data_IF_006962471948
#
_entry.id   IF_006962471948
#
_cell.length_a   1.000
_cell.length_b   1.000
_cell.length_c   1.000
_cell.angle_alpha   90.00
_cell.angle_beta   90.00
_cell.angle_gamma   90.00
#
_symmetry.space_group_name_H-M   'P 1'
#
loop_
_entity.id
_entity.type
_entity.pdbx_description
1 polymer ?
#
# COMPACT_ATOMS: atom_id res chain seq x y z
N UNK A 1 -29.25 34.80 2.80
CA UNK A 1 -29.50 35.51 3.29
C UNK A 1 -31.27 36.09 3.17
N UNK A 2 -31.76 37.18 3.88
CA UNK A 2 -32.99 37.38 3.48
C UNK A 2 -33.73 37.16 2.10
N UNK A 3 -34.84 36.78 1.95
CA UNK A 3 -34.96 36.34 0.11
C UNK A 3 -34.27 36.00 -0.91
N UNK A 4 -33.21 34.43 -0.37
CA UNK A 4 -32.83 33.80 -1.70
C UNK A 4 -33.72 32.75 -1.82
N UNK A 5 -33.60 32.09 -3.01
CA UNK A 5 -34.34 31.20 -3.90
C UNK A 5 -33.32 30.38 -4.99
N UNK A 6 -33.07 29.40 -4.54
CA UNK A 6 -32.58 28.77 -6.11
C UNK A 6 -33.71 27.41 -6.16
N UNK A 7 -33.94 27.50 -7.56
CA UNK A 7 -34.59 26.51 -8.45
C UNK A 7 -33.96 25.84 -9.63
N UNK A 8 -33.54 24.61 -8.94
CA UNK A 8 -32.29 23.51 -10.22
C UNK A 8 -33.43 22.51 -10.91
N UNK A 9 -32.68 22.17 -12.10
CA UNK A 9 -33.24 20.97 -12.33
C UNK A 9 -31.73 20.11 -13.17
N UNK A 10 -31.94 19.04 -12.42
CA UNK A 10 -30.21 18.56 -12.86
C UNK A 10 -30.50 16.55 -13.52
N UNK A 11 -30.14 16.93 -14.49
CA UNK A 11 -30.12 15.29 -15.21
C UNK A 11 -28.29 14.57 -14.79
N UNK A 12 -28.70 13.56 -14.56
CA UNK A 12 -27.16 12.54 -14.28
C UNK A 12 -27.33 11.62 -15.21
N UNK A 13 -25.75 11.23 -15.74
CA UNK A 13 -25.25 10.69 -17.16
C UNK A 13 -24.22 9.65 -16.30
N UNK A 14 -24.33 8.57 -16.88
CA UNK A 14 -23.05 7.88 -16.68
C UNK A 14 -21.88 7.93 -17.40
N UNK A 15 -20.62 7.88 -17.00
CA UNK A 15 -19.49 8.95 -17.17
C UNK A 15 -18.41 7.86 -16.56
N UNK A 16 -17.07 7.90 -16.89
CA UNK A 16 -15.75 7.62 -16.76
C UNK A 16 -14.91 8.52 -16.17
N UNK A 17 -13.51 7.97 -15.12
CA UNK A 17 -13.09 9.61 -14.67
C UNK A 17 -12.17 9.89 -15.64
N UNK A 18 -11.57 9.25 -16.41
CA UNK A 18 -11.13 9.87 -18.19
C UNK A 18 -11.39 11.24 -18.82
N UNK A 19 -12.70 11.15 -18.64
CA UNK A 19 -13.63 12.19 -19.01
C UNK A 19 -13.98 13.23 -18.01
N UNK A 20 -13.85 12.99 -16.53
CA UNK A 20 -14.07 14.09 -15.67
C UNK A 20 -13.52 13.47 -14.65
N UNK A 21 -13.50 14.01 -13.44
CA UNK A 21 -12.61 13.23 -12.21
C UNK A 21 -14.24 13.14 -11.58
N UNK A 22 -14.84 13.72 -11.32
CA UNK A 22 -16.22 13.62 -10.55
C UNK A 22 -16.69 12.21 -10.81
N UNK A 23 -16.29 11.57 -12.03
CA UNK A 23 -16.98 10.10 -12.84
C UNK A 23 -16.30 9.22 -11.27
N UNK A 24 -15.12 9.29 -11.29
CA UNK A 24 -14.19 8.22 -10.16
C UNK A 24 -14.97 7.40 -9.20
N UNK A 25 -15.37 6.35 -9.20
CA UNK A 25 -16.13 5.98 -7.85
C UNK A 25 -14.76 5.70 -6.75
N UNK A 26 -13.35 6.26 -6.45
CA UNK A 26 -12.55 5.82 -5.70
C UNK A 26 -11.92 7.31 -4.73
N UNK A 27 -12.09 7.57 -4.00
CA UNK A 27 -11.13 8.74 -3.44
C UNK A 27 -9.58 8.28 -3.59
N UNK A 28 -9.36 7.33 -3.31
CA UNK A 28 -8.11 6.78 -3.50
C UNK A 28 -7.87 5.47 -3.63
N UNK A 29 -7.34 4.95 -4.85
CA UNK A 29 -7.08 3.69 -5.10
C UNK A 29 -5.41 3.85 -5.18
N UNK A 30 -4.54 3.37 -4.20
CA UNK A 30 -3.07 3.00 -4.64
C UNK A 30 -2.48 0.92 -4.04
N UNK A 31 -1.26 1.23 -4.37
CA UNK A 31 -0.45 0.22 -3.93
C UNK A 31 0.70 0.16 -3.35
N UNK A 32 1.28 -0.12 -2.39
CA UNK A 32 2.76 -0.18 -2.15
C UNK A 32 3.03 -1.71 -2.05
N UNK A 33 4.42 -2.42 -2.27
CA UNK A 33 5.19 -3.26 -2.09
C UNK A 33 5.02 -3.99 -0.58
N UNK A 34 4.52 -5.51 -0.22
CA UNK A 34 4.61 -5.48 0.98
C UNK A 34 6.55 -5.61 1.50
N UNK A 35 6.50 -4.40 2.40
CA UNK A 35 8.28 -4.60 2.53
C UNK A 35 8.95 -5.97 3.43
N UNK A 36 10.01 -6.29 3.26
CA UNK A 36 10.70 -7.09 3.67
C UNK A 36 12.06 -6.79 4.46
N UNK A 37 11.66 -6.65 6.29
CA UNK A 37 12.31 -6.16 7.09
C UNK A 37 13.37 -7.40 7.63
N UNK A 38 14.86 -7.40 7.73
CA UNK A 38 15.66 -7.64 8.25
C UNK A 38 16.47 -7.52 9.14
N UNK A 39 16.56 -7.97 9.98
CA UNK A 39 17.01 -7.35 11.55
C UNK A 39 18.18 -8.24 12.09
N UNK A 40 19.21 -7.89 11.86
CA UNK A 40 20.83 -8.51 12.62
C UNK A 40 20.68 -8.64 13.85
N UNK A 41 20.16 -9.61 14.75
CA UNK A 41 20.55 -10.15 15.87
C UNK A 41 21.91 -9.79 16.54
N UNK A 42 23.04 -9.80 15.81
CA UNK A 42 24.16 -10.16 16.04
C UNK A 42 24.26 -8.49 16.19
N UNK A 43 24.21 -7.99 15.33
CA UNK A 43 24.49 -6.24 15.91
C UNK A 43 24.09 -5.62 17.02
N UNK A 44 22.81 -6.10 16.91
CA UNK A 44 21.36 -5.61 17.76
C UNK A 44 21.48 -6.13 19.36
N UNK A 45 22.42 -7.21 19.23
CA UNK A 45 23.06 -7.90 20.68
C UNK A 45 23.74 -6.99 21.53
N UNK A 46 24.94 -6.39 20.67
CA UNK A 46 25.92 -5.70 20.67
C UNK A 46 25.62 -3.68 20.86
N UNK A 47 24.74 -3.24 20.94
CA UNK A 47 23.94 -2.64 21.34
C UNK A 47 23.98 -2.62 22.93
N UNK A 48 23.73 -0.90 23.84
CA UNK A 48 23.31 -0.82 24.90
C UNK A 48 21.92 -1.32 25.43
N UNK A 49 21.56 -1.38 26.03
CA UNK A 49 19.98 -1.09 26.66
C UNK A 49 19.16 0.16 26.23
N UNK A 50 19.71 1.15 26.50
CA UNK A 50 19.24 2.33 26.04
C UNK A 50 19.00 3.02 24.21
N UNK A 51 20.18 2.47 23.86
CA UNK A 51 20.34 1.93 22.24
C UNK A 51 19.00 1.55 21.60
N UNK A 52 19.07 0.02 22.20
CA UNK A 52 17.89 -0.66 22.18
C UNK A 52 16.52 -0.29 22.20
N UNK A 53 16.01 0.71 23.41
CA UNK A 53 15.13 1.21 23.72
C UNK A 53 14.58 2.00 22.31
N UNK A 54 15.60 2.91 22.28
CA UNK A 54 15.85 4.35 21.28
C UNK A 54 15.45 3.57 20.00
N UNK A 55 15.67 2.20 19.11
CA UNK A 55 15.73 1.88 18.60
C UNK A 55 14.04 1.17 18.20
N UNK A 56 14.00 -0.03 19.16
CA UNK A 56 12.66 -0.40 19.38
C UNK A 56 11.45 0.85 19.13
N UNK A 57 11.87 2.06 20.24
CA UNK A 57 10.80 3.67 20.07
C UNK A 57 10.62 4.07 19.02
N UNK A 58 11.05 4.21 18.07
CA UNK A 58 11.57 5.13 17.07
C UNK A 58 10.45 4.36 15.97
N UNK A 59 10.54 2.84 15.83
CA UNK A 59 9.65 2.92 15.19
C UNK A 59 7.96 2.89 15.21
N UNK A 60 7.01 3.66 14.44
CA UNK A 60 5.67 4.42 14.78
C UNK A 60 5.04 3.05 15.29
N UNK A 61 4.92 1.60 14.49
CA UNK A 61 4.23 0.39 14.88
C UNK A 61 5.10 -0.09 15.70
N UNK A 62 6.11 -0.38 16.58
CA UNK A 62 6.99 -1.12 17.42
C UNK A 62 6.88 -2.54 16.89
N UNK A 63 7.11 -2.68 15.72
CA UNK A 63 7.56 -3.94 15.16
C UNK A 63 8.56 -4.69 15.45
N UNK A 64 9.80 -4.24 15.84
CA UNK A 64 11.36 -4.55 16.54
C UNK A 64 10.06 -4.44 18.15
N UNK A 65 9.32 -5.22 18.76
CA UNK A 65 8.87 -5.57 20.12
C UNK A 65 9.96 -6.42 21.23
N UNK A 66 10.01 -6.58 22.17
CA UNK A 66 10.16 -7.31 22.64
C UNK A 66 8.71 -8.55 23.11
N UNK A 67 9.78 -10.09 23.02
CA UNK A 67 8.63 -11.57 23.18
C UNK A 67 8.21 -11.37 24.32
N UNK A 68 9.03 -10.61 25.55
CA UNK A 68 8.02 -10.94 26.49
C UNK A 68 8.62 -9.19 27.72
N UNK A 69 7.58 -8.32 27.03
CA UNK A 69 7.81 -7.32 27.57
C UNK A 69 8.02 -6.81 29.47
N UNK A 70 7.94 -7.87 30.26
CA UNK A 70 7.91 -7.98 31.58
C UNK A 70 9.71 -8.38 32.07
N UNK A 71 10.43 -9.06 31.15
CA UNK A 71 11.35 -9.70 31.56
C UNK A 71 12.60 -8.77 30.64
N UNK A 72 12.48 -8.62 29.56
CA UNK A 72 13.67 -7.64 28.79
C UNK A 72 12.32 -7.09 27.55
N UNK A 73 11.85 -5.74 28.52
CA UNK A 73 11.49 -4.71 27.58
C UNK A 73 12.01 -4.70 25.80
N UNK A 74 13.01 -4.75 25.46
CA UNK A 74 14.07 -4.70 24.40
C UNK A 74 14.63 -5.79 24.08
N UNK A 75 14.15 -6.96 23.65
CA UNK A 75 15.21 -7.96 23.61
C UNK A 75 14.38 -8.21 22.42
N UNK A 76 14.39 -7.74 21.30
CA UNK A 76 13.37 -7.83 19.62
C UNK A 76 14.11 -8.98 19.04
N UNK A 77 13.31 -9.89 18.36
CA UNK A 77 13.56 -10.91 17.40
C UNK A 77 12.75 -10.55 15.99
N UNK A 78 13.54 -11.42 15.13
CA UNK A 78 12.43 -11.70 13.50
C UNK A 78 11.08 -12.03 13.72
N UNK A 79 10.21 -11.20 13.46
CA UNK A 79 8.93 -11.97 13.66
C UNK A 79 8.10 -11.45 12.05
N UNK A 80 7.09 -12.35 11.87
CA UNK A 80 6.31 -11.97 10.63
C UNK A 80 5.66 -10.69 10.43
N UNK A 81 5.55 -9.90 11.90
CA UNK A 81 4.63 -8.41 11.86
C UNK A 81 5.75 -7.29 11.10
N UNK A 82 7.08 -7.80 11.03
CA UNK A 82 7.80 -6.77 10.17
C UNK A 82 7.15 -6.79 8.83
N UNK A 83 5.96 -7.55 8.45
CA UNK A 83 5.54 -7.44 6.94
C UNK A 83 4.84 -5.94 7.57
N UNK A 84 4.37 -5.55 8.07
CA UNK A 84 3.11 -4.09 8.42
C UNK A 84 3.69 -3.30 8.54
N UNK A 85 5.64 -3.20 8.51
CA UNK A 85 6.24 -1.79 7.94
C UNK A 85 5.52 -0.77 7.22
N UNK A 86 5.63 0.41 8.21
CA UNK A 86 5.03 1.89 6.87
C UNK A 86 6.20 2.09 6.42
N UNK A 87 7.60 1.50 6.39
CA UNK A 87 8.73 1.79 5.44
C UNK A 87 9.23 3.55 5.82
N UNK A 88 9.05 3.58 7.36
CA UNK A 88 9.08 5.32 7.83
C UNK A 88 10.75 5.52 7.69
N UNK A 89 12.16 4.63 7.51
CA UNK A 89 13.14 4.95 7.56
C UNK A 89 14.04 5.37 8.74
N UNK A 90 12.95 5.45 9.77
CA UNK A 90 14.09 5.27 11.23
C UNK A 90 14.82 4.28 11.63
N UNK A 91 14.53 2.81 11.13
CA UNK A 91 15.37 2.30 11.67
C UNK A 91 16.10 1.60 10.56
N UNK A 92 16.21 2.05 9.77
CA UNK A 92 17.29 2.53 8.71
C UNK A 92 18.78 3.69 8.63
N UNK A 93 17.96 4.57 9.66
CA UNK A 93 19.00 5.64 10.67
C UNK A 93 19.68 5.27 11.63
N UNK A 94 19.12 4.26 12.01
CA UNK A 94 19.92 3.85 12.84
C UNK A 94 20.73 2.80 12.35
N UNK A 95 20.55 2.29 11.97
CA UNK A 95 21.75 1.15 10.94
C UNK A 95 23.10 2.45 10.09
N UNK A 96 22.79 3.58 10.06
CA UNK A 96 24.21 4.44 10.14
C UNK A 96 24.76 3.87 11.26
N UNK A 97 24.53 4.42 12.46
CA UNK A 97 25.62 4.38 13.77
C UNK A 97 26.13 3.05 13.99
N UNK A 98 24.93 1.53 13.09
CA UNK A 98 24.82 0.13 13.45
C UNK A 98 24.79 -0.34 11.93
N UNK A 99 26.05 -0.60 11.46
CA UNK A 99 26.65 -1.29 9.82
C UNK A 99 25.38 -2.52 9.80
N UNK A 100 24.65 -2.95 9.15
CA UNK A 100 23.46 -3.99 8.98
C UNK A 100 22.74 -4.53 9.94
N UNK A 101 22.44 -3.68 10.89
CA UNK A 101 21.77 -3.61 12.12
C UNK A 101 19.93 -3.94 11.37
N UNK A 102 19.72 -3.52 10.22
CA UNK A 102 18.46 -3.59 9.89
C UNK A 102 18.47 -3.17 7.79
N UNK A 103 17.90 -4.08 7.19
CA UNK A 103 17.58 -3.97 5.81
C UNK A 103 16.50 -3.85 5.51
N UNK A 104 15.66 -2.78 4.73
CA UNK A 104 14.26 -3.04 4.32
C UNK A 104 14.03 -3.17 2.72
N UNK A 105 13.68 -3.66 2.02
CA UNK A 105 13.41 -4.31 1.07
C UNK A 105 12.12 -4.51 0.41
N UNK A 106 11.53 -3.95 -1.01
CA UNK A 106 10.07 -4.44 -1.23
C UNK A 106 10.75 -5.76 -2.03
N UNK A 107 9.01 -6.61 -1.71
CA UNK A 107 8.99 -7.47 -2.19
C UNK A 107 8.13 -7.49 -3.88
N UNK A 108 8.46 -7.79 -4.92
CA UNK A 108 8.09 -7.24 -5.76
C UNK A 108 6.95 -8.22 -6.32
N UNK A 109 6.79 -9.15 -5.83
CA UNK A 109 5.70 -10.27 -5.98
C UNK A 109 4.17 -9.71 -5.13
N UNK A 110 4.62 -9.06 -4.16
CA UNK A 110 3.92 -8.87 -3.14
C UNK A 110 3.13 -7.49 -3.07
N UNK A 111 1.95 -7.11 -2.84
CA UNK A 111 1.22 -5.78 -3.32
C UNK A 111 0.43 -6.03 -2.34
N UNK A 112 0.37 -4.40 -1.56
CA UNK A 112 -0.93 -4.66 -0.97
C UNK A 112 -1.56 -2.85 -1.67
N UNK A 113 -2.54 -3.74 -1.95
CA UNK A 113 -3.87 -2.30 -1.92
C UNK A 113 -4.59 -1.94 -1.23
N UNK A 114 -4.74 -0.40 -1.30
CA UNK A 114 -5.52 0.82 -0.86
C UNK A 114 -6.68 0.84 -1.52
N UNK A 115 -8.03 0.45 -1.05
CA UNK A 115 -8.82 1.08 -1.90
C UNK A 115 -10.01 1.58 -1.35
N UNK A 116 -10.43 3.16 -1.59
CA UNK A 116 -11.10 3.98 -0.56
C UNK A 116 -12.31 3.92 -1.53
N UNK A 117 -13.42 3.69 -1.71
CA UNK A 117 -14.69 4.15 -2.22
C UNK A 117 -15.34 5.60 -1.37
N UNK A 118 -15.92 6.67 -3.13
CA UNK A 118 -16.87 7.85 -2.99
C UNK A 118 -17.76 7.17 -2.00
N UNK A 119 -18.37 6.16 -2.19
CA UNK A 119 -19.51 5.73 -1.88
C UNK A 119 -21.31 5.35 -2.68
N UNK A 120 -20.53 5.71 -4.33
CA UNK A 120 -21.13 4.96 -5.28
C UNK A 120 -21.36 3.59 -5.62
N UNK A 121 -20.33 2.61 -4.94
CA UNK A 121 -19.57 1.78 -5.22
C UNK A 121 -18.85 1.02 -4.05
N UNK A 122 -18.95 -0.49 -3.81
CA UNK A 122 -18.24 -0.87 -2.78
C UNK A 122 -16.84 -1.22 -3.36
N UNK A 123 -16.17 -0.57 -2.11
CA UNK A 123 -14.36 -1.09 -2.70
C UNK A 123 -14.35 -2.19 -3.17
N UNK A 124 -14.94 -3.05 -3.08
CA UNK A 124 -14.64 -4.91 -4.04
C UNK A 124 -15.18 -4.47 -5.16
N UNK A 125 -16.04 -4.07 -5.40
CA UNK A 125 -17.05 -4.23 -6.71
C UNK A 125 -15.91 -3.79 -7.87
N UNK A 126 -15.45 -2.00 -6.90
CA UNK A 126 -14.44 -1.51 -8.05
C UNK A 126 -13.72 -2.15 -8.66
N UNK A 127 -12.42 -2.87 -7.86
CA UNK A 127 -11.39 -4.08 -7.75
C UNK A 127 -11.79 -5.14 -9.09
N UNK A 128 -13.12 -5.81 -8.85
CA UNK A 128 -13.48 -6.59 -9.63
C UNK A 128 -14.12 -5.71 -11.09
N UNK A 129 -14.32 -5.14 -10.65
CA UNK A 129 -14.65 -4.40 -12.17
C UNK A 129 -13.78 -3.48 -13.12
N UNK A 130 -12.86 -3.48 -12.13
CA UNK A 130 -11.32 -2.64 -13.19
C UNK A 130 -10.63 -3.72 -13.77
N UNK A 131 -10.53 -5.33 -13.08
CA UNK A 131 -10.07 -6.54 -13.50
C UNK A 131 -11.46 -6.38 -14.79
N UNK A 132 -12.29 -6.89 -14.70
CA UNK A 132 -13.19 -7.47 -15.94
C UNK A 132 -13.11 -6.10 -16.84
N UNK A 133 -12.72 -4.54 -16.64
CA UNK A 133 -12.49 -3.56 -18.00
C UNK A 133 -11.12 -4.04 -18.61
N UNK A 134 -10.08 -4.88 -17.65
CA UNK A 134 -8.87 -5.35 -18.30
C UNK A 134 -9.00 -6.13 -19.36
N UNK A 135 -9.49 -7.39 -18.37
CA UNK A 135 -9.63 -8.44 -19.17
C UNK A 135 -10.56 -8.08 -21.02
N UNK A 136 -11.62 -7.31 -20.97
CA UNK A 136 -12.20 -6.93 -21.64
C UNK A 136 -10.97 -5.93 -23.14
N UNK A 137 -10.43 -5.21 -22.21
CA UNK A 137 -9.17 -4.36 -23.05
C UNK A 137 -8.43 -5.38 -23.93
N UNK A 138 -8.18 -6.63 -23.29
CA UNK A 138 -7.18 -7.72 -23.77
C UNK A 138 -7.57 -8.21 -24.93
N UNK A 139 -9.27 -8.59 -24.60
CA UNK A 139 -10.06 -9.42 -25.54
C UNK A 139 -10.33 -8.89 -27.07
N UNK A 140 -10.40 -7.50 -26.85
CA UNK A 140 -10.39 -6.22 -27.43
C UNK A 140 -8.96 -6.32 -28.94
N UNK A 141 -7.95 -6.12 -28.29
CA UNK A 141 -6.28 -6.37 -28.89
C UNK A 141 -6.58 -7.37 -29.51
N UNK A 142 -7.10 -8.50 -28.97
CA UNK A 142 -6.73 -9.87 -29.63
C UNK A 142 -7.68 -10.12 -30.67
N UNK A 143 -9.02 -9.49 -30.68
CA UNK A 143 -10.21 -9.66 -31.67
C UNK A 143 -9.65 -9.06 -33.19
N UNK A 144 -8.65 -8.03 -32.55
CA UNK A 144 -8.32 -7.14 -33.89
C UNK A 144 -7.20 -7.23 -34.31
N UNK A 145 -5.88 -8.30 -33.74
CA UNK A 145 -4.89 -8.97 -34.08
C UNK A 145 -5.46 -9.83 -34.69
N UNK A 146 -6.25 -10.61 -34.63
CA UNK A 146 -6.99 -11.49 -35.40
C UNK A 146 -7.42 -11.35 -36.59
N UNK A 147 -8.48 -10.16 -36.92
CA UNK A 147 -8.85 -10.07 -37.73
C UNK A 147 -7.80 -9.00 -38.80
N UNK A 148 -6.93 -8.08 -38.21
CA UNK A 148 -5.81 -7.99 -39.41
C UNK A 148 -4.88 -9.06 -40.13
N UNK A 149 -4.72 -10.34 -39.11
CA UNK A 149 -3.93 -11.24 -39.66
C UNK A 149 -4.80 -11.78 -40.58
N UNK A 150 -6.10 -12.09 -40.45
CA UNK A 150 -6.71 -12.65 -41.90
C UNK A 150 -7.05 -11.87 -42.99
N UNK A 151 -6.85 -10.73 -42.55
CA UNK A 151 -7.02 -9.28 -43.76
C UNK A 151 -5.49 -9.07 -44.70
N UNK A 152 -4.54 -9.57 -44.41
CA UNK A 152 -2.88 -10.09 -44.63
C UNK A 152 -2.94 -11.01 -45.58
N UNK A 153 -3.62 -12.27 -45.21
CA UNK A 153 -3.64 -13.23 -46.47
C UNK A 153 -5.04 -13.25 -47.31
#
# INVERSE_FOLDING_TARGET
RKNQELKLRAAAQMGIAKEHAKWGPTCTATFAYEPEVELNQKVYAQMTPDQRRDFVDGCPKKLARPYDEKQRPYDCVQTDEFAACMVCIDCLEHSSEFPGLCKVRDRPQYFKFTVESTGALRPEEIVERGIEVLIKKLQDIRANLETAAAAAD
#
